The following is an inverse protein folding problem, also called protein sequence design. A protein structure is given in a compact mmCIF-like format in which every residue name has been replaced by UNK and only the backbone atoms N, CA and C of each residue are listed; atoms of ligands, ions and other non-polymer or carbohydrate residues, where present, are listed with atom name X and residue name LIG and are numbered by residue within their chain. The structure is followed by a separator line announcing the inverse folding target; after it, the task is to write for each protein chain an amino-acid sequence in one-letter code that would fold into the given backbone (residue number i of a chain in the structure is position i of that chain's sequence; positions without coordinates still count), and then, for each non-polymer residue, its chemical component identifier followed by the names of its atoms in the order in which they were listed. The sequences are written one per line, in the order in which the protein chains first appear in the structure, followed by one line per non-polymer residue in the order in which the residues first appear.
data_IF_981755278294
#
_entry.id   IF_981755278294
#
_cell.length_a   1.000
_cell.length_b   1.000
_cell.length_c   1.000
_cell.angle_alpha   90.00
_cell.angle_beta   90.00
_cell.angle_gamma   90.00
#
_symmetry.space_group_name_H-M   'P 1'
#
loop_
_entity.id
_entity.type
_entity.pdbx_description
1 polymer ?
#
# COMPACT_ATOMS: atom_id res chain seq x y z
N UNK A 1 -7.88 -5.77 9.13
CA UNK A 1 -8.17 -5.28 7.90
C UNK A 1 -9.64 -5.61 7.16
N UNK A 2 -10.15 -4.92 6.51
CA UNK A 2 -11.36 -5.55 5.86
C UNK A 2 -11.70 -5.14 4.41
N UNK A 3 -11.90 -5.59 3.66
CA UNK A 3 -12.44 -5.10 1.98
C UNK A 3 -13.14 -3.85 2.38
N UNK A 4 -12.57 -2.71 1.14
CA UNK A 4 -13.09 -1.33 0.98
C UNK A 4 -12.17 -0.85 2.21
N UNK A 5 -11.55 -1.23 2.87
CA UNK A 5 -10.78 -0.20 3.60
C UNK A 5 -9.62 0.57 3.00
N UNK A 6 -9.63 1.72 3.25
CA UNK A 6 -8.73 2.94 2.44
C UNK A 6 -7.06 2.30 3.55
N UNK A 7 -6.13 2.11 2.79
CA UNK A 7 -4.81 2.09 3.77
C UNK A 7 -3.66 2.83 2.90
N UNK A 8 -2.87 3.19 4.02
CA UNK A 8 -1.56 4.15 3.49
C UNK A 8 -0.54 3.37 3.32
N UNK A 9 0.16 3.31 1.99
CA UNK A 9 1.81 2.03 2.44
C UNK A 9 2.68 3.08 3.26
N UNK A 10 2.54 2.36 3.78
CA UNK A 10 4.32 2.80 4.83
C UNK A 10 5.45 2.57 4.27
N UNK A 11 5.37 1.14 3.97
CA UNK A 11 6.86 0.73 3.58
C UNK A 11 7.00 0.25 2.07
N UNK A 12 7.47 0.86 1.27
CA UNK A 12 7.72 0.73 0.00
C UNK A 12 8.67 0.00 -0.67
N UNK A 13 9.99 -0.72 0.63
CA UNK A 13 10.98 -1.75 0.46
C UNK A 13 11.14 -3.27 -0.25
N UNK A 14 11.23 -2.77 -1.58
CA UNK A 14 10.78 -4.42 -2.20
C UNK A 14 12.44 -5.16 -2.68
N UNK A 15 12.62 -6.41 -2.74
CA UNK A 15 13.67 -6.72 -2.70
C UNK A 15 13.76 -7.60 -4.22
N UNK A 16 14.74 -7.05 -5.04
CA UNK A 16 14.71 -7.15 -6.17
C UNK A 16 14.04 -8.36 -7.42
N UNK A 17 14.05 -9.25 -6.57
CA UNK A 17 13.19 -10.36 -7.18
C UNK A 17 12.01 -9.71 -6.84
N UNK A 18 11.19 -9.43 -6.17
CA UNK A 18 9.69 -8.72 -5.91
C UNK A 18 9.96 -7.84 -7.05
N UNK A 19 10.56 -6.95 -7.10
CA UNK A 19 10.49 -5.97 -8.32
C UNK A 19 10.55 -6.58 -9.60
N UNK A 20 11.35 -7.54 -9.99
CA UNK A 20 11.27 -8.28 -11.28
C UNK A 20 9.99 -8.98 -11.34
N UNK A 21 9.32 -9.26 -10.32
CA UNK A 21 7.67 -10.63 -10.54
C UNK A 21 6.63 -9.10 -10.47
N UNK A 22 6.59 -8.29 -10.06
CA UNK A 22 5.61 -7.56 -9.88
C UNK A 22 5.77 -6.43 -10.98
N UNK A 23 4.11 -6.01 -11.89
CA UNK A 23 4.56 -5.38 -12.76
C UNK A 23 3.64 -3.70 -12.03
N UNK A 24 2.92 -3.80 -10.74
CA UNK A 24 2.88 -2.77 -10.09
C UNK A 24 3.37 -2.44 -8.59
N UNK A 25 3.84 -2.11 -8.01
CA UNK A 25 4.22 -2.17 -6.69
C UNK A 25 3.90 -0.47 -5.99
N UNK A 26 3.34 -0.84 -4.49
CA UNK A 26 2.68 0.10 -4.10
C UNK A 26 3.95 1.36 -3.70
N UNK A 27 3.96 2.45 -3.56
CA UNK A 27 4.59 3.42 -3.34
C UNK A 27 4.14 4.79 -2.09
N UNK A 28 4.90 4.76 -1.33
CA UNK A 28 5.11 4.90 -0.09
C UNK A 28 4.39 6.22 0.26
N UNK A 29 3.87 6.50 1.33
CA UNK A 29 2.55 7.35 1.55
C UNK A 29 1.24 7.75 0.52
N UNK A 30 1.03 6.93 -0.49
CA UNK A 30 0.10 6.87 -1.32
C UNK A 30 -1.23 5.63 -0.35
N UNK A 31 -2.46 6.23 -0.82
CA UNK A 31 -3.34 5.69 0.00
C UNK A 31 -4.20 4.79 -1.31
N UNK A 32 -4.42 3.17 -0.95
CA UNK A 32 -5.48 2.53 -1.72
C UNK A 32 -6.22 1.87 -0.81
N UNK A 33 -6.90 1.23 -1.94
CA UNK A 33 -8.42 0.45 -1.00
C UNK A 33 -8.13 -0.73 -0.94
N UNK A 34 -8.46 -1.62 0.31
CA UNK A 34 -8.56 -3.09 -0.51
C UNK A 34 -9.75 -3.54 -1.12
N UNK A 35 -9.00 -4.59 -2.09
CA UNK A 35 -9.92 -5.07 -2.97
C UNK A 35 -10.11 -6.46 -2.51
N UNK A 36 -9.51 -7.01 -1.72
CA UNK A 36 -9.55 -8.83 -1.37
C UNK A 36 -8.48 -8.94 -0.11
N UNK A 37 -8.99 -9.36 1.08
CA UNK A 37 -8.14 -10.26 2.17
C UNK A 37 -7.63 -11.60 1.59
N UNK A 38 -6.55 -12.25 1.68
CA UNK A 38 -6.36 -13.84 1.54
C UNK A 38 -5.09 -14.18 2.53
N UNK A 39 -5.39 -15.33 2.86
CA UNK A 39 -4.84 -15.65 3.75
C UNK A 39 -2.74 -15.95 2.74
N UNK A 40 -2.29 -15.56 2.86
CA UNK A 40 -0.73 -15.54 2.11
C UNK A 40 -0.39 -16.83 3.07
N UNK A 41 0.61 -17.71 1.94
CA UNK A 41 1.57 -18.37 2.48
C UNK A 41 3.05 -17.94 2.68
N UNK A 42 3.99 -17.67 3.58
CA UNK A 42 5.33 -16.92 3.57
C UNK A 42 6.40 -17.72 2.68
N UNK A 43 6.17 -19.06 2.67
CA UNK A 43 6.66 -19.72 1.55
C UNK A 43 6.58 -20.16 0.32
N UNK A 44 7.35 -20.15 -0.77
CA UNK A 44 6.42 -20.65 -2.16
C UNK A 44 7.55 -21.54 -1.98
N UNK A 45 8.16 -22.56 -1.06
CA UNK A 45 8.41 -23.59 -1.05
C UNK A 45 8.18 -24.17 0.18
N UNK A 46 7.15 -25.03 0.07
CA UNK A 46 6.97 -25.80 1.76
C UNK A 46 6.45 -25.04 2.85
N UNK A 47 5.37 -25.32 3.40
CA UNK A 47 4.59 -24.45 4.00
C UNK A 47 5.19 -24.77 5.52
N UNK A 48 5.45 -23.34 5.81
CA UNK A 48 5.86 -22.59 7.02
C UNK A 48 4.28 -22.43 7.97
N UNK A 49 4.08 -22.27 9.43
CA UNK A 49 3.37 -22.42 10.33
C UNK A 49 2.61 -21.04 10.35
N UNK A 50 3.70 -20.03 9.78
CA UNK A 50 3.71 -18.58 9.81
C UNK A 50 2.17 -18.50 8.55
N UNK A 51 0.92 -17.81 8.62
CA UNK A 51 -0.29 -17.06 7.89
C UNK A 51 0.16 -15.70 7.88
N UNK A 52 0.58 -15.30 6.48
CA UNK A 52 0.93 -14.05 6.50
C UNK A 52 -0.61 -13.15 5.57
N UNK A 53 -0.76 -12.11 6.35
CA UNK A 53 -2.23 -11.59 5.78
C UNK A 53 -1.72 -10.77 4.45
N UNK A 54 -2.37 -11.23 3.17
CA UNK A 54 -2.13 -10.56 1.61
C UNK A 54 -3.30 -9.93 1.63
N UNK A 55 -2.84 -9.00 1.02
CA UNK A 55 -3.80 -7.80 0.68
C UNK A 55 -3.86 -7.59 -0.87
N UNK A 56 -4.98 -7.63 -1.85
CA UNK A 56 -5.08 -7.30 -3.10
C UNK A 56 -5.47 -5.63 -3.26
N UNK A 57 -5.52 -4.75 -4.16
CA UNK A 57 -5.62 -3.13 -4.30
C UNK A 57 -6.28 -3.21 -5.05
N UNK A 58 -7.31 -2.42 -5.18
CA UNK A 58 -7.97 -1.94 -6.37
C UNK A 58 -7.22 -0.93 -7.37
N UNK A 59 -6.38 -0.17 -6.78
CA UNK A 59 -5.75 0.44 -8.33
C UNK A 59 -4.42 -0.47 -8.64
N UNK A 60 -4.16 -1.18 -7.94
CA UNK A 60 -2.96 -1.77 -8.08
C UNK A 60 -3.00 -3.07 -8.68
N UNK A 61 -3.36 -3.50 -10.10
CA UNK A 61 -3.45 -5.05 -10.64
C UNK A 61 -2.18 -5.65 -10.73
N UNK A 62 -1.71 -6.98 -10.24
CA UNK A 62 -0.84 -7.47 -10.54
C UNK A 62 -0.63 -9.19 -11.88
N UNK A 63 -0.05 -9.50 -12.37
CA UNK A 63 0.02 -10.98 -12.93
C UNK A 63 -0.16 -11.95 -11.85
N UNK A 64 -1.09 -12.95 -12.50
CA UNK A 64 -0.98 -14.41 -11.54
C UNK A 64 0.39 -14.78 -11.02
N UNK A 65 0.69 -15.40 -9.66
CA UNK A 65 1.58 -15.33 -9.25
C UNK A 65 2.37 -17.02 -10.45
N UNK A 66 2.91 -16.88 -11.09
CA UNK A 66 4.06 -17.84 -11.47
C UNK A 66 4.02 -19.24 -11.03
N UNK A 67 4.27 -18.90 -9.72
CA UNK A 67 4.91 -20.18 -8.91
C UNK A 67 3.35 -21.19 -7.80
N UNK A 68 2.53 -20.29 -8.24
CA UNK A 68 1.08 -20.44 -7.50
C UNK A 68 0.71 -21.20 -8.27
N UNK A 69 0.35 -22.87 -7.85
CA UNK A 69 -0.75 -23.84 -8.54
C UNK A 69 -2.34 -23.46 -8.58
N UNK A 70 -2.68 -22.32 -7.92
CA UNK A 70 -4.00 -21.50 -7.76
C UNK A 70 -4.13 -20.18 -8.73
N UNK A 71 -2.95 -20.04 -9.44
CA UNK A 71 -2.89 -18.31 -10.46
C UNK A 71 -3.29 -17.38 -9.37
N UNK A 72 -3.16 -17.37 -8.27
CA UNK A 72 -3.50 -16.70 -6.99
C UNK A 72 -2.92 -14.89 -7.84
N UNK A 73 -3.11 -13.99 -7.81
CA UNK A 73 -2.85 -12.57 -7.90
C UNK A 73 -1.90 -12.21 -6.91
N UNK A 74 -0.81 -11.46 -7.43
CA UNK A 74 0.21 -11.28 -6.86
C UNK A 74 0.09 -10.03 -5.37
N UNK A 75 -0.34 -10.46 -4.42
CA UNK A 75 -1.05 -9.44 -3.57
C UNK A 75 0.29 -9.14 -2.80
N UNK A 76 -0.11 -8.11 -2.06
CA UNK A 76 0.80 -7.66 -1.03
C UNK A 76 0.85 -7.80 0.57
N UNK A 77 1.85 -7.92 1.64
CA UNK A 77 1.63 -8.16 3.14
C UNK A 77 1.25 -6.73 3.49
N UNK A 78 0.00 -7.24 4.34
CA UNK A 78 -0.60 -6.36 5.23
C UNK A 78 0.32 -5.28 5.87
N UNK A 79 1.50 -5.80 7.05
CA UNK A 79 2.71 -5.22 7.39
C UNK A 79 3.25 -4.23 6.65
N UNK A 80 2.63 -4.03 5.33
CA UNK A 80 3.10 -2.86 4.65
C UNK A 80 2.28 -1.50 4.72
N UNK A 81 0.77 -2.09 4.82
CA UNK A 81 -0.03 -1.09 5.15
C UNK A 81 -0.51 -0.64 6.52
N UNK A 82 -0.39 1.03 6.74
CA UNK A 82 -1.30 1.64 7.55
C UNK A 82 -2.59 1.42 7.52
N UNK A 83 -3.57 1.15 8.43
CA UNK A 83 -5.44 1.32 8.42
C UNK A 83 -5.34 3.49 8.53
N UNK A 84 -5.93 3.82 7.35
CA UNK A 84 -5.73 5.27 7.60
C UNK A 84 -7.30 4.97 8.48
N UNK A 85 -6.76 5.86 9.75
CA UNK A 85 -8.20 5.89 10.99
C UNK A 85 -8.46 6.94 10.45
N UNK A 86 -10.15 6.57 10.16
CA UNK A 86 -11.58 7.86 9.69
C UNK A 86 -11.50 8.50 11.05
N UNK A 87 -10.41 9.58 11.58
CA UNK A 87 -10.60 11.21 12.13
C UNK A 87 -11.12 11.86 10.74
N UNK A 88 -12.18 12.36 11.16
CA UNK A 88 -13.19 13.43 10.73
C UNK A 88 -11.94 14.57 9.92
N UNK A 89 -11.94 14.71 8.41
CA UNK A 89 -10.79 15.46 7.92
C UNK A 89 -10.95 17.08 8.69
N UNK A 90 -9.84 16.82 9.57
CA UNK A 90 -9.32 18.39 9.72
C UNK A 90 -8.14 18.80 8.64
N UNK A 91 -8.80 19.75 7.89
CA UNK A 91 -8.34 20.63 6.80
C UNK A 91 -6.71 20.48 6.57
N UNK A 92 -6.75 20.27 5.18
CA UNK A 92 -6.11 20.60 4.49
C UNK A 92 -4.90 21.96 5.53
N UNK A 93 -4.05 21.39 5.60
CA UNK A 93 -2.87 22.87 5.70
C UNK A 93 -2.31 22.90 4.19
N UNK A 94 -3.25 23.94 3.61
CA UNK A 94 -2.67 24.78 2.47
C UNK A 94 -1.50 25.46 3.16
N UNK A 95 -0.81 25.48 2.57
CA UNK A 95 0.95 26.23 2.71
C UNK A 95 0.29 27.84 2.19
N UNK A 96 0.16 28.52 2.48
CA UNK A 96 -0.26 29.49 2.31
C UNK A 96 0.93 30.67 2.75
N UNK A 97 1.87 30.50 1.49
CA UNK A 97 3.00 31.64 1.40
C UNK A 97 2.35 32.87 1.39
N UNK A 98 2.03 33.40 2.34
CA UNK A 98 1.97 34.69 3.04
C UNK A 98 3.30 35.78 2.82
N UNK A 99 4.19 35.82 1.89
CA UNK A 99 5.16 37.00 2.54
C UNK A 99 4.74 38.39 2.16
N UNK A 100 3.89 38.71 3.50
CA UNK A 100 3.41 40.39 3.33
C UNK A 100 4.83 40.69 4.45
N UNK A 101 5.58 41.70 3.65
CA UNK A 101 6.70 42.18 4.21
C UNK A 101 7.66 42.85 3.07
N UNK A 102 6.84 43.58 2.30
CA UNK A 102 7.56 44.95 1.28
C UNK A 102 7.09 45.63 0.79
N UNK A 103 5.74 47.11 1.57
CA UNK A 103 5.82 48.39 0.96
C UNK A 103 6.31 49.02 2.35
N UNK A 104 7.56 50.10 2.22
CA UNK A 104 7.42 51.00 2.77
C UNK A 104 6.65 52.34 2.45
N UNK A 105 6.40 53.21 3.63
CA UNK A 105 7.32 54.27 3.49
C UNK A 105 7.73 55.12 5.04
N UNK A 106 8.41 55.93 5.21
CA UNK A 106 8.35 57.32 5.95
C UNK A 106 10.17 57.97 6.03
#
# INVERSE_FOLDING_TARGET
MIKGQKVVCVNDTFTPTIRALYQQLPVKDNIYTIREVFLGREKIVKGGDSATVGLLLNELRNPADPFHQGKQELGFSSERFAPLAEHPPEKAKVEEEVYDGAWMPA
#
